data_IF_442966210571
#
_entry.id   IF_442966210571
#
_cell.length_a   1.000
_cell.length_b   1.000
_cell.length_c   1.000
_cell.angle_alpha   90.00
_cell.angle_beta   90.00
_cell.angle_gamma   90.00
#
_symmetry.space_group_name_H-M   'P 1'
#
loop_
_entity.id
_entity.type
_entity.pdbx_description
1 polymer ?
#
# COMPACT_ATOMS: atom_id res chain seq x y z
N UNK A 1 -27.03 -9.90 -23.96
CA UNK A 1 -27.37 -8.59 -24.87
C UNK A 1 -27.86 -7.18 -23.85
N UNK A 2 -27.47 -6.57 -23.41
CA UNK A 2 -28.49 -5.42 -22.52
C UNK A 2 -29.26 -4.64 -23.55
N UNK A 3 -30.37 -5.01 -23.09
CA UNK A 3 -30.97 -4.24 -24.17
C UNK A 3 -31.00 -2.63 -24.11
N UNK A 4 -31.01 -2.21 -25.28
CA UNK A 4 -30.22 -0.58 -24.93
C UNK A 4 -32.12 0.25 -24.78
N UNK A 5 -32.56 -0.39 -24.83
CA UNK A 5 -34.12 0.36 -24.66
C UNK A 5 -34.53 0.71 -22.79
N UNK A 6 -34.28 -0.69 -22.40
CA UNK A 6 -34.68 -0.53 -20.80
C UNK A 6 -33.38 0.72 -20.60
N UNK A 7 -32.00 0.41 -20.42
CA UNK A 7 -31.30 1.36 -19.88
C UNK A 7 -31.82 2.87 -20.40
N UNK A 8 -32.44 3.40 -21.33
CA UNK A 8 -33.26 4.46 -21.70
C UNK A 8 -34.05 4.62 -20.67
N UNK A 9 -34.65 4.04 -20.58
CA UNK A 9 -35.88 4.46 -19.71
C UNK A 9 -35.37 4.22 -17.93
N UNK A 10 -34.88 3.34 -18.06
CA UNK A 10 -34.08 3.60 -16.19
C UNK A 10 -33.79 5.17 -16.03
N UNK A 11 -33.06 5.71 -17.26
CA UNK A 11 -31.85 6.65 -17.26
C UNK A 11 -32.91 7.97 -17.03
N UNK A 12 -33.63 8.03 -17.62
CA UNK A 12 -35.05 9.09 -17.71
C UNK A 12 -35.83 9.21 -16.60
N UNK A 13 -36.15 7.74 -16.20
CA UNK A 13 -36.61 7.45 -15.01
C UNK A 13 -35.93 8.11 -13.97
N UNK A 14 -34.62 8.06 -13.93
CA UNK A 14 -33.42 8.66 -12.79
C UNK A 14 -33.34 10.38 -12.75
N UNK A 15 -33.47 10.73 -14.29
CA UNK A 15 -32.60 12.34 -14.84
C UNK A 15 -33.63 13.12 -14.52
N UNK A 16 -34.92 12.94 -14.80
CA UNK A 16 -36.47 13.62 -14.30
C UNK A 16 -36.21 14.61 -12.65
N UNK A 17 -36.36 13.51 -12.35
CA UNK A 17 -36.07 13.81 -10.46
C UNK A 17 -34.98 14.63 -10.32
N UNK A 18 -33.89 14.11 -10.50
CA UNK A 18 -32.77 14.41 -10.06
C UNK A 18 -32.25 15.34 -10.13
N UNK A 19 -32.78 16.84 -11.13
CA UNK A 19 -32.11 18.33 -10.59
C UNK A 19 -33.37 19.07 -9.79
N UNK A 20 -34.01 18.54 -9.67
CA UNK A 20 -35.52 18.60 -8.29
C UNK A 20 -34.83 18.33 -7.00
N UNK A 21 -34.41 17.24 -6.92
CA UNK A 21 -33.72 16.83 -5.91
C UNK A 21 -33.21 17.39 -5.31
N UNK A 22 -32.30 17.78 -6.11
CA UNK A 22 -30.88 18.64 -6.02
C UNK A 22 -31.17 20.14 -5.92
N UNK A 23 -32.21 20.55 -6.04
CA UNK A 23 -32.73 22.00 -5.93
C UNK A 23 -33.32 22.07 -4.58
N UNK A 24 -33.86 20.96 -3.98
CA UNK A 24 -34.51 20.49 -2.86
C UNK A 24 -33.19 20.35 -1.72
N UNK A 25 -31.79 19.73 -2.23
CA UNK A 25 -31.11 19.73 -0.80
C UNK A 25 -30.08 20.62 -0.72
N UNK A 26 -30.09 21.94 -1.94
CA UNK A 26 -29.84 23.00 -1.80
C UNK A 26 -30.55 24.26 -1.47
N UNK A 27 -31.73 23.80 -0.76
CA UNK A 27 -32.48 24.82 -0.04
C UNK A 27 -32.36 24.12 1.12
N UNK A 28 -32.44 22.55 1.63
CA UNK A 28 -32.29 22.62 3.00
C UNK A 28 -30.75 22.69 3.79
N UNK A 29 -29.72 22.89 3.05
CA UNK A 29 -28.22 22.82 3.47
C UNK A 29 -28.39 24.33 4.09
N UNK A 30 -27.08 23.92 5.03
CA UNK A 30 -27.32 25.02 6.18
C UNK A 30 -26.04 26.36 5.38
N UNK A 31 -26.03 27.51 5.52
CA UNK A 31 -25.51 28.63 4.91
C UNK A 31 -24.16 28.35 4.33
N UNK A 32 -23.35 28.10 5.36
CA UNK A 32 -21.73 27.58 4.57
C UNK A 32 -21.84 26.52 3.46
N UNK A 33 -23.10 25.80 3.30
CA UNK A 33 -22.55 24.98 2.10
C UNK A 33 -23.30 25.57 0.64
N UNK A 34 -24.42 26.60 1.01
CA UNK A 34 -25.10 27.70 0.03
C UNK A 34 -23.55 28.30 -0.83
N UNK A 35 -22.62 28.85 0.04
CA UNK A 35 -21.26 29.54 -0.83
C UNK A 35 -20.49 28.36 -1.64
N UNK A 36 -20.44 27.08 -1.33
CA UNK A 36 -19.61 26.31 -2.28
C UNK A 36 -20.77 26.40 -3.63
N UNK A 37 -22.13 26.51 -3.41
CA UNK A 37 -22.72 26.32 -4.98
C UNK A 37 -22.92 27.47 -5.56
N UNK A 38 -22.78 28.83 -4.95
CA UNK A 38 -22.54 29.78 -5.81
C UNK A 38 -21.49 30.68 -6.39
N UNK A 39 -20.52 29.94 -6.22
CA UNK A 39 -19.34 30.38 -7.15
C UNK A 39 -18.73 31.26 -5.70
N UNK A 40 -18.79 31.77 -4.97
CA UNK A 40 -18.67 32.65 -3.94
C UNK A 40 -17.34 32.53 -3.36
N UNK A 41 -16.76 30.95 -3.03
CA UNK A 41 -15.77 30.42 -2.49
C UNK A 41 -14.45 30.93 -3.12
N UNK A 42 -14.11 31.25 -4.66
CA UNK A 42 -13.51 31.80 -5.22
C UNK A 42 -13.02 33.38 -5.16
N UNK A 43 -14.33 34.28 -4.28
CA UNK A 43 -13.91 35.31 -3.99
C UNK A 43 -13.47 35.51 -2.31
N UNK A 44 -14.30 34.77 -1.72
CA UNK A 44 -14.12 34.20 -0.18
C UNK A 44 -12.26 33.99 0.35
N UNK A 45 -12.00 32.78 -0.90
CA UNK A 45 -10.57 32.32 -0.75
C UNK A 45 -9.28 33.69 -1.16
N UNK A 46 -9.64 34.31 -1.87
CA UNK A 46 -8.84 35.66 -2.84
C UNK A 46 -9.10 36.56 -1.12
N UNK A 47 -10.07 36.93 -0.28
CA UNK A 47 -10.13 38.03 0.52
C UNK A 47 -9.16 37.79 1.61
N UNK A 48 -8.37 38.83 2.25
CA UNK A 48 -7.57 38.76 3.21
C UNK A 48 -7.76 37.76 4.64
N UNK A 49 -9.72 37.64 4.66
CA UNK A 49 -9.46 36.55 6.10
C UNK A 49 -9.67 35.33 5.38
N UNK A 50 -10.04 35.06 3.99
CA UNK A 50 -10.09 33.48 3.18
C UNK A 50 -8.40 32.66 3.07
N UNK A 51 -7.58 33.76 2.72
CA UNK A 51 -6.25 33.66 3.39
C UNK A 51 -5.67 33.10 4.52
N UNK A 52 -6.11 33.91 5.31
CA UNK A 52 -5.80 33.76 6.47
C UNK A 52 -6.10 32.79 7.09
N UNK A 53 -7.27 32.05 6.88
CA UNK A 53 -8.10 31.25 7.30
C UNK A 53 -7.53 29.69 6.21
N UNK A 54 -7.12 29.84 5.22
CA UNK A 54 -6.60 28.36 4.74
C UNK A 54 -5.12 28.67 5.27
N UNK A 55 -4.30 29.46 5.48
CA UNK A 55 -3.28 29.55 6.06
C UNK A 55 -3.00 28.68 7.94
N UNK A 56 -4.15 29.31 8.22
CA UNK A 56 -4.11 28.31 9.55
C UNK A 56 -4.91 27.22 9.72
N UNK A 57 -5.39 26.39 8.47
CA UNK A 57 -5.97 25.08 8.32
C UNK A 57 -4.81 24.66 7.49
N UNK A 58 -3.55 24.75 6.93
CA UNK A 58 -2.96 24.33 6.27
C UNK A 58 -1.96 23.92 7.44
N UNK A 59 -1.45 25.07 8.56
CA UNK A 59 -0.56 25.03 9.76
C UNK A 59 -1.52 23.49 10.95
N UNK A 60 -2.73 23.91 11.07
CA UNK A 60 -3.90 22.83 11.85
C UNK A 60 -3.50 21.25 11.43
N UNK A 61 -3.39 21.16 9.52
CA UNK A 61 -3.19 20.09 9.41
C UNK A 61 -2.35 19.19 9.29
N UNK A 62 -0.81 20.15 8.92
CA UNK A 62 0.65 19.93 9.17
C UNK A 62 0.66 19.12 10.98
N UNK A 63 0.22 20.23 11.57
CA UNK A 63 0.56 19.47 13.13
C UNK A 63 0.14 18.64 13.53
N UNK A 64 -1.68 18.11 13.25
CA UNK A 64 -2.75 17.12 13.17
C UNK A 64 -1.76 16.16 12.91
N UNK A 65 -1.21 15.95 11.39
CA UNK A 65 -0.31 14.82 10.49
C UNK A 65 0.26 14.48 11.17
N UNK A 66 1.41 15.41 11.82
CA UNK A 66 2.58 14.87 12.43
C UNK A 66 2.52 14.55 14.06
N UNK A 67 1.38 14.98 14.99
CA UNK A 67 0.68 14.31 15.99
C UNK A 67 0.69 12.89 15.56
N UNK A 68 0.00 12.46 14.50
CA UNK A 68 -1.26 11.64 14.18
C UNK A 68 0.40 10.07 13.94
N UNK A 69 1.42 10.59 13.25
CA UNK A 69 2.57 9.90 12.49
C UNK A 69 3.54 9.90 13.93
N UNK A 70 3.94 10.62 15.04
CA UNK A 70 4.23 10.76 16.10
C UNK A 70 3.72 9.81 16.96
N UNK A 71 2.35 9.53 17.56
CA UNK A 71 1.90 9.21 18.25
C UNK A 71 1.48 7.40 17.36
N UNK A 72 1.53 6.83 16.32
CA UNK A 72 1.42 5.80 16.01
C UNK A 72 2.92 4.65 15.68
N UNK A 73 3.58 5.29 16.94
CA UNK A 73 4.83 4.37 17.04
C UNK A 73 4.87 3.52 18.17
N UNK A 74 3.48 3.29 18.71
CA UNK A 74 3.29 2.22 19.97
C UNK A 74 2.02 1.00 19.40
N UNK A 75 2.60 0.30 18.90
CA UNK A 75 1.48 -0.27 18.95
C UNK A 75 2.06 -2.27 19.36
N UNK A 76 2.28 -2.63 20.08
CA UNK A 76 2.32 -4.09 20.84
C UNK A 76 1.49 -5.30 20.07
N UNK A 77 2.30 -5.81 19.02
CA UNK A 77 1.49 -7.16 18.70
C UNK A 77 0.70 -7.89 19.39
N UNK A 78 -0.50 -8.04 19.96
CA UNK A 78 -0.64 -9.49 20.35
C UNK A 78 -0.63 -10.34 19.82
N UNK A 79 0.05 -11.20 20.10
CA UNK A 79 0.14 -12.98 19.97
C UNK A 79 -0.81 -13.81 20.74
N UNK A 80 -1.62 -14.17 19.72
CA UNK A 80 -2.91 -15.33 20.35
C UNK A 80 -2.25 -16.48 19.71
N UNK A 81 -1.63 -17.32 20.93
CA UNK A 81 -1.17 -18.49 20.29
C UNK A 81 -2.32 -19.51 20.02
N UNK A 82 -2.15 -20.04 18.96
CA UNK A 82 -3.21 -21.18 18.88
C UNK A 82 -2.80 -22.55 19.49
N UNK A 83 -3.41 -23.11 20.36
CA UNK A 83 -3.02 -24.09 20.77
C UNK A 83 -3.67 -25.43 19.62
N UNK A 84 -2.68 -25.88 19.89
CA UNK A 84 -2.60 -27.34 19.04
C UNK A 84 -3.58 -28.17 19.36
N UNK A 85 -4.03 -28.94 18.28
CA UNK A 85 -4.74 -30.45 18.38
C UNK A 85 -3.61 -31.38 18.16
N UNK A 86 -3.68 -32.22 19.16
CA UNK A 86 -2.73 -33.83 18.71
C UNK A 86 -3.55 -34.55 18.35
N UNK A 87 -3.19 -35.00 17.28
CA UNK A 87 -3.66 -36.36 16.50
C UNK A 87 -2.63 -37.41 15.95
N UNK A 88 -2.87 -37.97 16.57
CA UNK A 88 -1.40 -39.53 16.30
C UNK A 88 -2.00 -40.99 15.14
N UNK A 89 -0.87 -41.00 14.82
CA UNK A 89 -1.05 -42.59 13.74
C UNK A 89 -0.53 -42.17 12.22
N UNK A 90 0.13 -43.32 11.12
CA UNK A 90 1.35 -43.77 12.01
C UNK A 90 2.54 -43.36 11.16
N UNK A 91 3.44 -43.95 11.35
CA UNK A 91 4.74 -43.64 10.78
C UNK A 91 5.04 -44.81 9.24
N UNK A 92 4.96 -43.63 8.32
CA UNK A 92 6.09 -44.31 7.03
C UNK A 92 7.38 -44.14 7.18
N UNK A 93 8.05 -44.78 6.67
CA UNK A 93 9.22 -45.72 6.75
C UNK A 93 9.46 -44.57 5.57
N UNK A 94 10.49 -43.89 6.24
CA UNK A 94 11.29 -43.13 4.99
C UNK A 94 12.52 -43.75 5.11
N UNK A 95 13.41 -43.65 4.32
CA UNK A 95 14.73 -44.50 3.92
C UNK A 95 15.73 -43.79 4.43
N UNK A 96 16.65 -43.77 5.07
CA UNK A 96 17.58 -43.08 5.48
C UNK A 96 18.65 -42.75 4.75
N UNK A 97 18.67 -42.17 3.63
CA UNK A 97 20.12 -42.09 2.64
C UNK A 97 19.79 -40.96 1.93
N UNK A 98 19.71 -39.45 2.51
CA UNK A 98 20.77 -37.93 1.57
C UNK A 98 20.28 -37.66 3.01
N UNK A 99 21.64 -37.42 3.31
CA UNK A 99 22.14 -36.30 4.04
C UNK A 99 22.45 -34.68 2.87
N UNK A 100 21.30 -34.20 2.94
CA UNK A 100 21.02 -32.86 2.58
C UNK A 100 21.05 -32.14 3.25
N UNK A 101 22.61 -31.55 2.91
CA UNK A 101 22.87 -30.15 3.83
C UNK A 101 22.28 -29.64 2.98
N UNK A 102 21.29 -29.18 4.34
CA UNK A 102 20.73 -27.45 3.89
C UNK A 102 21.80 -26.53 3.95
N UNK A 103 22.53 -26.23 3.19
CA UNK A 103 23.08 -25.04 2.89
C UNK A 103 22.31 -23.51 3.28
N UNK A 104 22.08 -23.45 4.51
CA UNK A 104 20.87 -22.04 4.28
C UNK A 104 20.86 -20.81 3.67
N UNK A 105 22.75 -20.98 3.19
CA UNK A 105 23.24 -19.97 2.27
C UNK A 105 23.03 -20.08 0.70
N UNK A 106 22.04 -20.65 -0.22
CA UNK A 106 21.86 -21.15 -1.48
C UNK A 106 21.26 -19.98 -1.44
N UNK A 107 21.51 -18.99 -2.65
CA UNK A 107 20.72 -18.00 -3.29
C UNK A 107 19.17 -18.46 -4.20
N UNK A 108 18.52 -18.60 -2.61
CA UNK A 108 16.84 -19.27 -3.15
C UNK A 108 16.56 -17.72 -3.78
N UNK A 109 15.63 -17.81 -5.32
CA UNK A 109 14.76 -16.93 -5.86
C UNK A 109 14.94 -17.65 -7.37
N UNK A 110 13.61 -17.00 -7.97
CA UNK A 110 13.49 -17.35 -9.66
C UNK A 110 13.93 -16.58 -10.46
N UNK A 111 13.89 -15.23 -10.02
CA UNK A 111 14.12 -14.21 -11.41
C UNK A 111 15.38 -13.53 -9.95
N UNK A 112 15.98 -12.71 -11.19
CA UNK A 112 16.79 -11.51 -11.16
C UNK A 112 16.78 -9.91 -11.29
N UNK A 113 17.75 -9.76 -10.67
CA UNK A 113 17.40 -8.41 -10.91
C UNK A 113 18.40 -7.32 -10.77
N UNK A 114 18.49 -5.51 -10.91
CA UNK A 114 19.18 -5.12 -10.39
C UNK A 114 18.63 -4.16 -9.30
N UNK A 115 19.64 -3.82 -8.09
CA UNK A 115 19.00 -2.80 -7.35
C UNK A 115 18.84 -1.64 -7.47
N UNK A 116 17.96 -0.59 -7.97
CA UNK A 116 17.59 0.66 -7.98
C UNK A 116 18.12 1.43 -7.04
N UNK A 117 17.48 1.14 -5.97
CA UNK A 117 17.85 1.89 -4.97
C UNK A 117 17.02 1.70 -3.49
N UNK A 118 17.48 1.36 -2.55
CA UNK A 118 17.95 1.45 -1.44
C UNK A 118 17.78 2.06 0.03
N UNK A 119 16.40 2.43 0.69
CA UNK A 119 16.91 3.07 1.82
C UNK A 119 16.99 2.27 3.16
N UNK A 120 18.53 2.69 3.31
CA UNK A 120 18.39 1.89 4.76
C UNK A 120 18.03 2.32 5.73
N UNK A 121 17.33 3.81 6.22
CA UNK A 121 16.66 4.06 7.16
C UNK A 121 15.27 3.95 7.14
N UNK A 122 14.57 3.43 6.40
CA UNK A 122 13.19 3.14 5.95
C UNK A 122 13.35 1.83 6.05
N UNK A 123 14.44 1.07 5.51
CA UNK A 123 14.18 -0.75 5.37
C UNK A 123 13.47 -0.97 3.88
N UNK A 124 13.49 -0.12 3.30
CA UNK A 124 12.96 -0.38 1.85
C UNK A 124 13.48 0.22 0.78
N UNK A 125 12.98 -0.69 -0.51
CA UNK A 125 13.71 -0.23 -2.17
C UNK A 125 13.06 -0.46 -3.07
N UNK A 126 13.57 -0.82 -4.08
CA UNK A 126 13.19 -1.38 -5.72
C UNK A 126 14.17 -1.84 -6.00
N UNK A 127 14.17 -2.87 -6.60
CA UNK A 127 14.85 -3.80 -7.96
C UNK A 127 14.32 -3.88 -8.97
N UNK A 128 14.65 -3.40 -10.35
CA UNK A 128 14.60 -3.71 -11.48
C UNK A 128 14.85 -5.31 -12.10
N UNK A 129 13.72 -5.72 -12.47
CA UNK A 129 14.33 -6.99 -13.31
C UNK A 129 14.17 -6.56 -14.77
N UNK A 130 15.11 -7.62 -15.48
CA UNK A 130 15.10 -7.79 -16.64
C UNK A 130 14.26 -7.05 -17.81
N UNK A 131 13.06 -7.44 -17.37
CA UNK A 131 12.01 -7.35 -18.45
C UNK A 131 11.43 -5.72 -18.18
N UNK A 132 12.15 -5.10 -17.41
CA UNK A 132 12.23 -3.62 -17.08
C UNK A 132 11.04 -3.37 -16.00
N UNK A 133 10.17 -4.32 -15.10
CA UNK A 133 9.45 -3.62 -14.37
C UNK A 133 10.19 -3.75 -12.85
N UNK A 134 9.53 -2.64 -12.16
CA UNK A 134 9.85 -3.10 -10.70
C UNK A 134 9.41 -3.29 -10.01
N UNK A 135 10.33 -3.64 -8.71
CA UNK A 135 9.36 -4.53 -7.52
C UNK A 135 10.04 -4.34 -6.64
N UNK A 136 8.96 -4.32 -5.29
CA UNK A 136 9.28 -3.48 -3.99
C UNK A 136 9.61 -4.84 -3.59
N UNK A 137 11.17 -4.17 -2.42
CA UNK A 137 11.49 -4.77 -1.76
C UNK A 137 11.36 -4.25 -0.16
N UNK A 138 11.63 -5.38 0.55
CA UNK A 138 11.58 -4.39 2.32
C UNK A 138 12.64 -5.42 2.77
N UNK A 139 13.42 -5.03 3.63
CA UNK A 139 14.01 -5.14 4.48
C UNK A 139 14.12 -6.79 5.08
N UNK A 140 13.00 -6.92 5.35
CA UNK A 140 12.77 -8.72 5.79
C UNK A 140 12.74 -9.44 5.35
N UNK A 141 12.69 -9.44 3.65
CA UNK A 141 12.82 -9.92 2.81
C UNK A 141 14.12 -10.42 2.09
N UNK A 142 15.36 -9.55 2.53
CA UNK A 142 16.35 -9.67 2.59
C UNK A 142 17.15 -11.34 3.41
N UNK A 143 17.93 -11.82 2.97
CA UNK A 143 18.32 -13.26 3.51
C UNK A 143 20.15 -12.88 3.52
N UNK A 144 20.35 -13.61 4.85
CA UNK A 144 21.84 -13.34 5.35
C UNK A 144 22.11 -13.10 6.74
N UNK A 145 22.89 -13.08 7.88
CA UNK A 145 23.31 -12.97 8.91
C UNK A 145 23.93 -11.54 8.95
N UNK A 146 23.11 -10.64 9.98
CA UNK A 146 23.67 -9.11 10.08
C UNK A 146 23.01 -8.02 9.58
N UNK A 147 23.47 -7.18 8.77
CA UNK A 147 22.76 -6.05 8.88
C UNK A 147 21.83 -6.23 7.18
N UNK A 148 20.89 -6.29 6.80
CA UNK A 148 20.10 -6.34 5.98
C UNK A 148 19.98 -5.05 4.73
N UNK A 149 20.79 -4.68 4.19
CA UNK A 149 20.87 -3.39 3.50
C UNK A 149 21.27 -4.24 2.03
N UNK A 150 20.94 -3.32 1.13
CA UNK A 150 21.07 -3.61 -0.32
C UNK A 150 21.79 -2.13 -0.68
N UNK A 151 22.77 -2.29 -1.92
CA UNK A 151 23.40 -1.66 -2.52
C UNK A 151 22.38 -0.97 -3.65
N UNK A 152 22.97 0.38 -3.67
CA UNK A 152 22.68 0.65 -5.54
C UNK A 152 23.27 0.07 -7.06
N UNK A 153 22.49 -0.80 -7.75
CA UNK A 153 23.30 -1.32 -9.04
C UNK A 153 24.00 -2.49 -8.56
N UNK A 154 23.51 -3.07 -7.52
CA UNK A 154 23.62 -4.64 -6.75
C UNK A 154 22.54 -5.60 -7.27
N UNK A 155 23.26 -6.75 -8.05
CA UNK A 155 22.75 -8.19 -8.44
C UNK A 155 22.30 -8.31 -7.36
N UNK A 156 20.63 -8.78 -7.48
CA UNK A 156 20.36 -9.81 -6.49
C UNK A 156 19.58 -10.74 -6.91
N UNK A 157 18.87 -12.38 -6.01
CA UNK A 157 17.86 -13.26 -7.01
C UNK A 157 16.88 -13.25 -5.70
N UNK A 158 15.60 -13.16 -6.70
CA UNK A 158 14.84 -13.31 -5.36
C UNK A 158 13.77 -13.73 -6.30
N UNK A 159 12.29 -14.20 -5.16
CA UNK A 159 10.86 -14.42 -5.99
C UNK A 159 9.88 -13.54 -5.80
N UNK A 160 9.23 -13.26 -6.69
CA UNK A 160 7.96 -12.17 -7.08
C UNK A 160 6.73 -12.55 -6.64
N UNK A 161 6.37 -11.66 -5.64
CA UNK A 161 4.61 -12.38 -4.99
C UNK A 161 4.11 -10.90 -5.63
N UNK A 162 2.87 -11.26 -5.55
CA UNK A 162 2.16 -10.69 -5.72
C UNK A 162 1.19 -9.98 -4.57
N UNK A 163 1.37 -8.84 -3.96
CA UNK A 163 0.92 -7.89 -2.78
C UNK A 163 -0.13 -7.06 -2.99
N UNK A 164 -0.64 -6.44 -2.09
CA UNK A 164 -1.82 -5.47 -1.89
C UNK A 164 -1.64 -4.06 -2.73
N UNK A 165 0.31 -3.71 -2.80
CA UNK A 165 0.12 -2.56 -3.16
C UNK A 165 0.99 -3.03 -4.60
N UNK A 166 1.26 -3.82 -4.94
CA UNK A 166 1.85 -4.17 -6.82
C UNK A 166 2.65 -5.76 -6.07
N UNK A 167 3.91 -5.83 -7.39
CA UNK A 167 4.64 -6.89 -7.54
C UNK A 167 5.93 -6.50 -6.03
N UNK A 168 6.22 -7.57 -4.87
CA UNK A 168 7.46 -7.31 -4.02
C UNK A 168 7.81 -8.64 -4.03
N UNK A 169 9.20 -7.86 -3.63
CA UNK A 169 10.12 -9.59 -3.68
C UNK A 169 10.43 -9.99 -2.30
N UNK A 170 10.35 -11.61 -2.48
CA UNK A 170 10.50 -12.06 -1.74
C UNK A 170 11.83 -12.80 -1.59
N UNK A 171 12.73 -13.12 -0.57
CA UNK A 171 13.71 -14.21 -0.57
C UNK A 171 14.55 -13.94 -0.58
N UNK A 172 15.25 -12.52 -0.94
CA UNK A 172 16.23 -11.59 -1.48
C UNK A 172 17.50 -12.37 -1.32
N UNK A 173 18.58 -12.84 -2.13
CA UNK A 173 19.55 -13.13 -1.99
C UNK A 173 20.67 -11.87 -3.25
N UNK A 174 21.70 -12.29 -2.30
CA UNK A 174 22.97 -11.35 -3.08
C UNK A 174 23.70 -11.97 -3.94
N UNK A 175 24.03 -11.75 -5.35
CA UNK A 175 24.73 -12.54 -6.00
C UNK A 175 26.17 -12.03 -6.33
N UNK A 176 26.26 -10.58 -6.13
CA UNK A 176 27.44 -10.69 -5.83
C UNK A 176 28.25 -9.71 -5.32
N UNK A 177 29.19 -9.58 -4.61
CA UNK A 177 29.25 -8.32 -3.19
C UNK A 177 30.31 -7.42 -4.33
#
# INVERSE_FOLDING_TARGET
>A
MRNPSKAILVALLIAIPAPLVLALLLSLTPEPLRLIAVGEFVEALGSTRGIAAYLIALVLFGIAGFLAIAFSARQPVSQRSTSQPDNRAPSQHYDEDEDDGYDENSPEGNEEGTVKWFNVKKGFGFIVRDSGDEVFVHFRAIRGRGRRVLRQGQLVRFNVVEADKGLQADNVSILSD
#
